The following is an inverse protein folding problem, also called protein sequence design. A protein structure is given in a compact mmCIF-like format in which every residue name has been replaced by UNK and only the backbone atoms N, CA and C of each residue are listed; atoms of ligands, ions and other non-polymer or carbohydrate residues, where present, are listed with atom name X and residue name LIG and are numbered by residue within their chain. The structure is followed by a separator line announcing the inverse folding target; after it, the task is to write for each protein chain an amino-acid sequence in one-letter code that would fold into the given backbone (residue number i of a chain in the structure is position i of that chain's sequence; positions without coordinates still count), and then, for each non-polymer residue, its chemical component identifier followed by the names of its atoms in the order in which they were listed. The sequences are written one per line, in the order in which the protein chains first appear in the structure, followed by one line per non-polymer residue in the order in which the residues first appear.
data_IF_732409890276
#
_entry.id   IF_732409890276
#
_cell.length_a   1.000
_cell.length_b   1.000
_cell.length_c   1.000
_cell.angle_alpha   90.00
_cell.angle_beta   90.00
_cell.angle_gamma   90.00
#
_symmetry.space_group_name_H-M   'P 1'
#
loop_
_entity.id
_entity.type
_entity.pdbx_description
1 polymer ?
#
# COMPACT_ATOMS: atom_id res chain seq x y z
N UNK A 1 6.73 -3.73 9.57
CA UNK A 1 7.37 -5.27 9.07
C UNK A 1 7.89 -4.90 7.69
N UNK A 2 8.50 -5.29 7.41
CA UNK A 2 9.60 -4.58 6.07
C UNK A 2 9.19 -6.20 4.82
N UNK A 3 8.83 -5.96 3.54
CA UNK A 3 8.84 -7.12 2.65
C UNK A 3 9.76 -6.58 1.25
N UNK A 4 10.24 -8.11 0.81
CA UNK A 4 10.40 -7.16 -0.16
C UNK A 4 9.65 -6.90 -1.50
N UNK A 5 9.58 -6.62 -2.79
CA UNK A 5 9.06 -6.12 -3.81
C UNK A 5 8.75 -7.42 -4.16
N UNK A 6 9.52 -8.40 -4.58
CA UNK A 6 9.15 -9.62 -5.02
C UNK A 6 8.26 -10.80 -4.03
N UNK A 7 8.11 -10.46 -2.48
CA UNK A 7 7.06 -10.83 -1.99
C UNK A 7 6.06 -10.36 -2.00
N UNK A 8 5.60 -8.94 -2.00
CA UNK A 8 5.08 -8.33 -2.54
C UNK A 8 4.11 -8.61 -3.75
N UNK A 9 4.66 -8.85 -4.57
CA UNK A 9 4.23 -9.58 -6.31
C UNK A 9 3.26 -10.85 -5.28
N UNK A 10 4.01 -11.12 -5.12
CA UNK A 10 3.71 -12.80 -4.96
C UNK A 10 2.28 -12.65 -4.37
N UNK A 11 2.09 -11.86 -3.34
CA UNK A 11 0.95 -12.22 -2.95
C UNK A 11 -0.47 -11.14 -3.12
N UNK A 12 -0.16 -10.27 -4.30
CA UNK A 12 -0.94 -9.64 -4.81
C UNK A 12 -1.52 -10.55 -6.00
N UNK A 13 -0.67 -11.12 -6.73
CA UNK A 13 -0.93 -12.53 -7.11
C UNK A 13 -1.78 -13.88 -7.12
N UNK A 14 -1.65 -13.65 -5.65
CA UNK A 14 -2.55 -14.82 -5.12
C UNK A 14 -3.81 -14.35 -4.26
N UNK A 15 -4.01 -13.09 -4.39
CA UNK A 15 -5.11 -12.21 -4.23
C UNK A 15 -5.18 -12.18 -2.22
N UNK A 16 -4.00 -12.25 -1.83
CA UNK A 16 -4.01 -12.46 -0.39
C UNK A 16 -3.16 -10.70 0.18
N UNK A 17 -3.68 -9.53 -0.37
CA UNK A 17 -3.35 -8.87 0.43
C UNK A 17 -3.89 -7.19 -0.18
N UNK A 18 -4.06 -6.06 0.53
CA UNK A 18 -4.56 -4.97 0.31
C UNK A 18 -2.76 -4.09 -0.65
N UNK A 19 -2.83 -3.92 -1.78
CA UNK A 19 -1.48 -3.09 -1.70
C UNK A 19 -2.02 -1.29 -2.18
N UNK A 20 -1.80 -0.63 -1.25
CA UNK A 20 -2.14 0.60 -1.29
C UNK A 20 -0.50 1.73 -1.54
N UNK A 21 -0.88 2.43 -2.34
CA UNK A 21 -0.18 3.40 -3.05
C UNK A 21 -0.17 4.40 -1.95
N UNK A 22 0.56 4.96 -1.26
CA UNK A 22 -0.10 6.14 -0.67
C UNK A 22 1.35 7.40 -1.14
N UNK A 23 1.24 7.35 -2.54
CA UNK A 23 2.12 8.84 -2.62
C UNK A 23 1.43 9.83 -3.45
N UNK A 24 1.65 11.03 -3.42
CA UNK A 24 0.94 12.25 -4.10
C UNK A 24 0.42 11.54 -5.02
N UNK A 25 -0.63 12.58 -5.55
CA UNK A 25 -0.80 11.80 -7.38
C UNK A 25 -0.34 12.71 -7.92
N UNK A 26 0.59 13.54 -8.07
CA UNK A 26 1.38 14.04 -8.61
C UNK A 26 2.63 13.05 -9.27
N UNK A 27 2.69 12.11 -8.21
CA UNK A 27 3.89 11.31 -8.77
C UNK A 27 3.17 10.50 -9.61
N UNK A 28 2.05 9.86 -9.35
CA UNK A 28 1.27 8.89 -9.94
C UNK A 28 1.05 9.05 -11.42
N UNK A 29 0.60 11.17 -11.60
CA UNK A 29 0.74 11.13 -13.02
C UNK A 29 2.05 11.51 -13.68
N UNK A 30 3.11 11.41 -12.76
CA UNK A 30 4.54 11.41 -13.25
C UNK A 30 5.38 10.19 -14.03
N UNK A 31 4.91 9.16 -13.12
CA UNK A 31 5.68 7.68 -13.42
C UNK A 31 4.17 6.59 -13.51
N UNK A 32 3.42 6.70 -13.36
CA UNK A 32 2.44 6.05 -13.11
C UNK A 32 2.17 5.44 -11.66
N UNK A 33 0.71 4.24 -12.23
CA UNK A 33 0.30 3.56 -11.15
C UNK A 33 0.51 2.51 -11.24
N UNK A 34 0.62 1.43 -10.00
CA UNK A 34 0.64 -0.06 -9.93
C UNK A 34 -1.15 -0.55 -10.07
N UNK A 35 -1.23 -1.54 -10.93
CA UNK A 35 -2.30 -2.52 -11.18
C UNK A 35 -2.33 -2.74 -9.99
N UNK A 36 -3.81 -2.39 -9.58
CA UNK A 36 -3.89 -3.78 -8.70
C UNK A 36 -3.73 -3.10 -7.52
N UNK A 37 -3.35 -1.74 -7.15
CA UNK A 37 -2.87 -0.88 -6.52
C UNK A 37 -4.08 0.16 -5.72
N UNK A 38 -4.27 0.39 -4.74
CA UNK A 38 -5.39 1.50 -4.24
C UNK A 38 -4.77 2.57 -4.12
N UNK A 39 -4.75 3.43 -4.75
CA UNK A 39 -4.42 5.37 -4.38
C UNK A 39 -5.12 5.82 -2.83
N UNK A 40 -4.38 5.88 -2.00
CA UNK A 40 -4.48 6.45 -0.53
C UNK A 40 -3.73 7.25 -0.24
N UNK A 41 -3.17 8.78 -0.39
CA UNK A 41 -2.56 9.50 -0.30
C UNK A 41 -1.91 9.74 1.21
N UNK A 42 -0.67 9.72 1.68
CA UNK A 42 -0.36 9.53 3.11
C UNK A 42 -1.40 10.61 4.24
N UNK A 43 -1.61 11.81 3.20
CA UNK A 43 -1.96 12.80 4.50
C UNK A 43 -3.93 11.89 4.86
N UNK A 44 -4.33 11.14 3.88
CA UNK A 44 -5.52 10.99 3.99
C UNK A 44 -5.53 9.51 4.41
N UNK A 45 -4.80 8.49 4.79
CA UNK A 45 -4.29 7.25 4.84
C UNK A 45 -4.88 6.77 6.40
N UNK A 46 -5.03 7.68 7.75
CA UNK A 46 -5.84 7.27 8.79
C UNK A 46 -7.88 7.72 8.99
N UNK A 47 -7.65 8.24 7.58
CA UNK A 47 -9.21 8.83 7.50
C UNK A 47 -9.92 7.93 6.90
N UNK A 48 -9.61 7.23 5.83
CA UNK A 48 -9.43 6.18 4.90
C UNK A 48 -9.56 4.61 5.17
N UNK A 49 -8.41 4.49 6.02
CA UNK A 49 -8.55 3.34 6.88
C UNK A 49 -9.07 3.36 7.89
N UNK A 50 -9.91 4.50 8.15
CA UNK A 50 -10.74 4.19 10.25
C UNK A 50 -11.90 2.85 9.69
N UNK A 51 -12.09 1.57 10.55
CA UNK A 51 -12.94 0.61 10.21
C UNK A 51 -14.58 1.55 9.65
N UNK A 52 -14.46 2.37 9.96
CA UNK A 52 -16.12 3.26 10.00
C UNK A 52 -16.29 3.47 8.31
N UNK A 53 -14.91 3.29 7.62
CA UNK A 53 -14.94 4.28 6.40
C UNK A 53 -15.53 3.82 5.18
N UNK A 54 -16.12 4.22 3.92
CA UNK A 54 -16.75 3.66 3.14
C UNK A 54 -15.76 2.84 2.51
N UNK A 55 -14.41 2.56 2.07
CA UNK A 55 -13.89 1.49 1.55
C UNK A 55 -13.41 0.18 2.00
N UNK A 56 -13.62 0.57 3.99
CA UNK A 56 -13.62 -0.39 4.32
C UNK A 56 -15.12 -1.38 4.30
N UNK A 57 -16.05 -0.15 4.55
CA UNK A 57 -17.47 -0.85 4.79
C UNK A 57 -17.75 -1.61 3.62
N UNK A 58 -17.38 -0.89 2.44
CA UNK A 58 -17.72 -1.72 0.96
C UNK A 58 -17.64 -2.96 0.99
N UNK A 59 -15.83 -3.25 1.27
CA UNK A 59 -15.19 -4.30 1.10
C UNK A 59 -13.95 -3.55 -0.33
N UNK A 60 -13.89 -2.82 -0.44
CA UNK A 60 -12.72 -2.29 -1.65
C UNK A 60 -11.00 -2.45 -1.22
N UNK A 61 -11.25 -2.34 0.67
CA UNK A 61 -10.07 -2.66 1.18
C UNK A 61 -10.43 -3.68 1.93
N UNK A 62 -10.33 -4.74 2.23
CA UNK A 62 -10.54 -6.04 2.98
C UNK A 62 -9.60 -6.02 4.21
N UNK A 63 -10.31 -5.85 5.52
CA UNK A 63 -9.87 -5.71 6.77
C UNK A 63 -8.74 -6.70 6.99
N UNK A 64 -9.35 -8.12 6.35
CA UNK A 64 -9.14 -9.34 6.98
C UNK A 64 -7.72 -9.67 5.73
N UNK A 65 -7.32 -8.96 5.18
CA UNK A 65 -5.84 -9.19 4.69
C UNK A 65 -5.03 -8.61 4.82
N UNK A 66 -3.90 -8.72 4.77
CA UNK A 66 -2.68 -7.68 5.14
C UNK A 66 -2.50 -6.81 4.23
N UNK A 67 -2.35 -5.48 4.89
CA UNK A 67 -2.14 -4.28 3.98
C UNK A 67 -0.25 -4.32 3.79
N UNK A 68 -0.77 -3.76 2.42
CA UNK A 68 0.96 -4.08 1.97
C UNK A 68 0.62 -2.34 1.73
N UNK A 69 1.83 -1.31 2.04
CA UNK A 69 1.99 -0.08 1.61
C UNK A 69 2.59 0.28 0.68
N UNK A 70 3.05 1.34 0.15
CA UNK A 70 4.36 1.95 -0.32
C UNK A 70 4.11 3.07 -0.99
N UNK A 71 5.51 3.50 -1.00
CA UNK A 71 5.93 5.42 -1.43
C UNK A 71 6.63 4.82 -2.23
N UNK A 72 7.28 6.04 -3.06
CA UNK A 72 8.25 5.97 -3.48
C UNK A 72 10.06 5.39 -3.61
N UNK A 73 10.06 5.56 -2.51
CA UNK A 73 11.63 5.12 -1.79
C UNK A 73 11.11 4.40 -0.61
N UNK A 74 10.60 4.10 0.20
CA UNK A 74 10.12 2.95 1.81
C UNK A 74 9.83 4.03 2.79
N UNK A 75 10.37 5.62 2.92
CA UNK A 75 10.63 6.17 3.98
C UNK A 75 8.89 6.60 4.56
N UNK A 76 8.45 6.62 3.78
CA UNK A 76 6.91 7.57 3.98
C UNK A 76 6.01 6.54 4.15
N UNK A 77 6.36 4.91 3.71
CA UNK A 77 5.51 3.45 4.01
C UNK A 77 6.02 3.21 5.38
N UNK A 78 7.35 3.33 5.73
CA UNK A 78 7.73 3.11 7.00
C UNK A 78 7.21 3.68 8.06
N UNK A 79 7.49 4.78 7.85
CA UNK A 79 6.62 5.74 9.24
C UNK A 79 5.05 5.40 9.07
N UNK A 80 4.46 4.89 7.78
CA UNK A 80 2.87 5.08 8.31
C UNK A 80 2.46 4.04 8.41
N UNK A 81 3.39 2.65 8.48
CA UNK A 81 2.83 1.18 9.18
C UNK A 81 3.17 1.83 10.56
N UNK A 82 4.26 2.61 11.13
CA UNK A 82 3.84 2.61 13.19
C UNK A 82 2.76 3.38 13.29
N UNK A 83 2.35 4.26 12.24
CA UNK A 83 0.87 4.98 12.53
C UNK A 83 -0.30 4.48 12.52
N UNK A 84 -0.26 3.30 11.32
CA UNK A 84 -1.55 2.23 11.74
C UNK A 84 -1.28 1.36 12.49
N UNK A 85 -0.49 0.96 12.62
CA UNK A 85 -0.25 -0.43 14.16
C UNK A 85 -0.85 0.53 15.38
N UNK A 86 -0.65 1.67 15.42
CA UNK A 86 -1.37 2.54 16.62
C UNK A 86 -2.51 2.37 16.66
N UNK A 87 -2.86 2.55 15.14
CA UNK A 87 -4.70 2.53 15.45
C UNK A 87 -5.22 0.80 15.41
N UNK A 88 -4.29 0.07 16.18
CA UNK A 88 -4.87 -1.13 15.91
C UNK A 88 -4.56 -2.56 14.65
N UNK A 89 -3.81 -1.65 13.29
CA UNK A 89 -3.64 -2.89 12.35
C UNK A 89 -2.57 -3.75 12.87
N UNK A 90 -2.84 -5.03 12.82
CA UNK A 90 -1.75 -5.70 13.23
C UNK A 90 -0.94 -6.77 12.13
N UNK A 91 -2.07 -6.81 10.77
CA UNK A 91 -1.57 -7.52 9.59
C UNK A 91 -1.05 -6.40 8.77
N UNK A 92 0.16 -5.85 8.87
CA UNK A 92 0.35 -4.82 8.36
C UNK A 92 2.00 -4.43 7.59
N UNK A 93 2.51 -4.45 6.02
CA UNK A 93 3.62 -4.29 6.09
C UNK A 93 4.25 -2.98 4.77
N UNK A 94 5.14 -2.77 4.58
CA UNK A 94 5.30 -1.87 3.40
C UNK A 94 6.42 -2.87 2.65
N UNK A 95 6.81 -1.80 1.11
CA UNK A 95 7.25 -2.63 0.70
C UNK A 95 9.20 -1.93 0.80
N UNK A 96 9.99 -2.77 1.15
CA UNK A 96 11.64 -2.25 1.06
C UNK A 96 11.98 -1.37 -0.74
N UNK A 97 12.39 -0.19 -0.62
CA UNK A 97 12.94 0.04 -1.98
C UNK A 97 11.20 0.85 -2.37
N UNK A 98 10.63 1.11 -2.26
CA UNK A 98 9.19 1.21 -2.88
C UNK A 98 8.66 1.07 -4.26
N UNK A 99 8.60 1.88 -5.08
CA UNK A 99 8.03 1.89 -6.16
C UNK A 99 9.04 2.00 -7.20
N UNK A 100 9.89 2.50 -6.94
CA UNK A 100 11.35 1.85 -7.66
C UNK A 100 11.80 0.63 -7.75
N UNK A 101 11.54 0.11 -6.51
CA UNK A 101 11.83 -1.65 -6.53
C UNK A 101 11.02 -2.63 -6.83
N UNK A 102 9.62 -1.89 -7.01
CA UNK A 102 8.20 -2.20 -7.57
C UNK A 102 8.78 -2.77 -9.42
N UNK A 103 8.51 -1.19 -9.62
CA UNK A 103 9.32 -1.11 -11.23
C UNK A 103 9.88 -2.29 -11.58
N UNK A 104 10.94 -2.80 -10.91
CA UNK A 104 11.88 -3.72 -11.31
C UNK A 104 11.24 -5.26 -11.03
N UNK A 105 10.04 -5.56 -10.66
CA UNK A 105 10.17 -6.53 -10.04
C UNK A 105 8.31 -7.81 -10.43
N UNK A 106 8.12 -6.95 -11.64
CA UNK A 106 7.21 -7.76 -12.16
C UNK A 106 5.51 -7.01 -12.28
N UNK A 107 5.85 -6.32 -10.99
CA UNK A 107 3.98 -5.27 -11.17
C UNK A 107 4.34 -4.10 -12.55
N UNK A 108 2.98 -4.43 -12.67
CA UNK A 108 2.57 -4.09 -14.46
C UNK A 108 2.08 -2.18 -13.64
N UNK A 109 3.01 -1.33 -14.31
CA UNK A 109 2.76 0.34 -14.60
C UNK A 109 1.90 0.64 -15.41
N UNK A 110 0.80 1.17 -15.07
CA UNK A 110 -0.38 1.51 -16.15
C UNK A 110 -0.57 3.53 -15.93
#
# INVERSE_FOLDING_TARGET
KTITANEAYEMLEGNNCNLIDIREINELDNTGRVEGANHIPRGMLEVYLDPNSPIIQNGQVDKNKELILFCAGGVRSALAVKSLKEMGYEKISHIDGGFAAMSSSGFKII
#
